data_IF_820047272551
#
_entry.id   IF_820047272551
#
_cell.length_a   1.000
_cell.length_b   1.000
_cell.length_c   1.000
_cell.angle_alpha   90.00
_cell.angle_beta   90.00
_cell.angle_gamma   90.00
#
_symmetry.space_group_name_H-M   'P 1'
#
loop_
_entity.id
_entity.type
_entity.pdbx_description
1 polymer ?
#
# COMPACT_ATOMS: atom_id res chain seq x y z
N UNK A 1 29.66 -51.87 31.67
CA UNK A 1 29.10 -51.15 30.50
C UNK A 1 29.83 -49.65 31.15
N UNK A 2 30.81 -49.28 30.39
CA UNK A 2 31.50 -47.95 30.74
C UNK A 2 30.05 -46.55 30.59
N UNK A 3 30.32 -45.19 31.30
CA UNK A 3 29.49 -43.86 31.39
C UNK A 3 29.45 -43.81 29.99
N UNK A 4 30.70 -43.61 29.41
CA UNK A 4 30.46 -43.77 28.21
C UNK A 4 29.60 -44.16 27.02
N UNK A 5 29.53 -45.40 27.13
CA UNK A 5 28.43 -46.14 26.49
C UNK A 5 27.07 -45.42 26.75
N UNK A 6 26.84 -45.29 27.75
CA UNK A 6 25.63 -45.44 28.17
C UNK A 6 24.98 -43.39 27.42
N UNK A 7 26.36 -42.44 27.16
CA UNK A 7 25.99 -40.77 26.60
C UNK A 7 25.62 -41.21 25.35
N UNK A 8 26.64 -42.34 24.72
CA UNK A 8 26.42 -42.12 23.50
C UNK A 8 24.69 -42.93 22.69
N UNK A 9 24.26 -43.58 23.48
CA UNK A 9 23.19 -43.81 23.48
C UNK A 9 22.02 -42.82 23.69
N UNK A 10 22.33 -41.96 24.65
CA UNK A 10 21.23 -40.99 24.62
C UNK A 10 21.18 -39.86 23.62
N UNK A 11 22.54 -39.66 23.19
CA UNK A 11 22.52 -38.36 21.77
C UNK A 11 22.06 -38.92 20.97
N UNK A 12 22.41 -40.62 20.50
CA UNK A 12 21.49 -41.36 19.36
C UNK A 12 20.02 -40.85 19.09
N UNK A 13 19.71 -40.91 20.82
CA UNK A 13 17.87 -40.83 20.81
C UNK A 13 17.28 -39.79 20.95
N UNK A 14 18.47 -38.35 21.08
CA UNK A 14 18.12 -37.06 21.13
C UNK A 14 17.94 -36.36 19.47
N UNK A 15 18.87 -37.03 19.02
CA UNK A 15 19.15 -36.62 17.40
C UNK A 15 17.64 -37.36 16.37
N UNK A 16 17.21 -38.65 16.86
CA UNK A 16 15.93 -39.07 16.15
C UNK A 16 15.07 -38.34 16.09
N UNK A 17 14.44 -37.53 17.05
CA UNK A 17 13.20 -36.71 18.03
C UNK A 17 13.07 -35.51 17.16
N UNK A 18 14.34 -34.84 16.18
CA UNK A 18 13.79 -34.07 15.41
C UNK A 18 12.54 -34.29 14.14
N UNK A 19 11.89 -33.44 13.87
CA UNK A 19 10.91 -33.68 12.87
C UNK A 19 10.43 -35.17 12.24
N UNK A 20 9.40 -35.60 12.26
CA UNK A 20 8.92 -36.00 12.01
C UNK A 20 8.00 -35.10 10.97
N UNK A 21 8.19 -34.49 9.97
CA UNK A 21 7.75 -33.31 9.29
C UNK A 21 6.65 -34.64 8.26
N UNK A 22 5.86 -34.50 8.68
CA UNK A 22 4.61 -35.35 7.47
C UNK A 22 5.05 -34.45 6.20
N UNK A 23 5.77 -36.08 5.50
CA UNK A 23 6.34 -35.40 3.86
C UNK A 23 5.14 -34.82 3.23
N UNK A 24 5.12 -34.12 2.87
CA UNK A 24 4.02 -33.81 1.95
C UNK A 24 3.54 -34.43 0.43
N UNK A 25 2.36 -34.90 0.56
CA UNK A 25 1.24 -35.43 0.12
C UNK A 25 1.87 -35.10 -1.31
N UNK A 26 1.77 -35.74 -2.36
CA UNK A 26 1.93 -35.72 -4.01
C UNK A 26 0.71 -34.55 -4.78
N UNK A 27 -0.72 -35.10 -3.86
CA UNK A 27 -1.33 -33.68 -4.02
C UNK A 27 -1.08 -31.85 -3.20
N UNK A 28 -0.51 -31.72 -2.30
CA UNK A 28 -0.02 -31.09 -1.78
C UNK A 28 1.03 -30.25 -2.41
N UNK A 29 1.85 -30.75 -3.03
CA UNK A 29 3.03 -30.59 -4.07
C UNK A 29 2.35 -30.29 -5.46
N UNK A 30 1.30 -30.94 -5.89
CA UNK A 30 0.77 -30.52 -7.42
C UNK A 30 -0.02 -29.48 -6.93
N UNK A 31 -0.78 -28.75 -6.19
CA UNK A 31 -1.42 -27.39 -5.88
C UNK A 31 -0.59 -26.64 -5.53
N UNK A 32 0.68 -26.81 -4.78
CA UNK A 32 1.55 -25.99 -4.49
C UNK A 32 2.27 -25.52 -6.11
N UNK A 33 2.74 -26.51 -7.31
CA UNK A 33 3.24 -26.67 -8.42
C UNK A 33 2.65 -25.75 -9.49
N UNK A 34 0.86 -26.01 -8.86
CA UNK A 34 -0.06 -24.97 -9.95
C UNK A 34 -0.15 -23.50 -9.42
N UNK A 35 -0.40 -23.62 -8.46
CA UNK A 35 -0.44 -22.06 -7.59
C UNK A 35 1.28 -21.26 -7.85
N UNK A 36 2.18 -21.53 -8.37
CA UNK A 36 3.50 -21.06 -8.93
C UNK A 36 4.01 -20.98 -9.70
N UNK A 37 3.38 -22.34 -10.73
CA UNK A 37 4.30 -22.09 -12.15
C UNK A 37 3.73 -20.92 -12.89
N UNK A 38 2.34 -20.30 -12.69
CA UNK A 38 1.66 -19.47 -13.51
C UNK A 38 1.58 -17.92 -12.84
N UNK A 39 2.90 -17.49 -12.47
CA UNK A 39 2.50 -16.20 -11.89
C UNK A 39 2.86 -14.84 -12.50
N UNK A 40 2.12 -14.14 -12.73
CA UNK A 40 2.10 -12.80 -12.79
C UNK A 40 2.32 -11.87 -12.12
N UNK A 41 3.50 -11.04 -12.78
CA UNK A 41 4.03 -9.48 -11.91
C UNK A 41 3.27 -8.60 -11.80
N UNK A 42 2.71 -8.07 -10.34
CA UNK A 42 2.09 -6.74 -10.20
C UNK A 42 3.23 -5.77 -9.80
N UNK A 43 2.81 -4.15 -9.79
CA UNK A 43 3.60 -3.48 -9.25
C UNK A 43 3.21 -3.25 -7.74
N UNK A 44 4.24 -2.80 -7.26
CA UNK A 44 4.50 -2.90 -5.55
C UNK A 44 5.37 -1.14 -5.67
N UNK A 45 4.46 -0.08 -6.09
CA UNK A 45 5.21 1.18 -5.94
C UNK A 45 6.53 0.87 -6.27
N UNK A 46 7.32 1.45 -6.48
CA UNK A 46 8.95 1.19 -6.59
C UNK A 46 9.37 -0.24 -6.58
N UNK A 47 8.52 -1.27 -6.43
CA UNK A 47 9.06 -2.92 -6.27
C UNK A 47 8.34 -3.12 -6.98
N UNK A 48 8.64 -4.65 -7.36
CA UNK A 48 7.39 -5.09 -8.36
C UNK A 48 7.43 -6.89 -7.03
N UNK A 49 6.07 -7.21 -7.33
CA UNK A 49 6.31 -8.53 -6.90
C UNK A 49 4.93 -10.00 -7.68
N UNK A 50 5.67 -10.99 -8.03
CA UNK A 50 4.93 -12.01 -8.82
C UNK A 50 3.98 -12.98 -7.88
N UNK A 51 2.94 -12.96 -8.44
CA UNK A 51 1.22 -13.30 -7.13
C UNK A 51 1.04 -14.60 -8.04
N UNK A 52 0.59 -15.89 -7.82
CA UNK A 52 -0.61 -16.82 -8.72
C UNK A 52 -1.09 -15.76 -9.59
N UNK A 53 -1.60 -16.39 -11.11
CA UNK A 53 -2.23 -15.60 -12.03
C UNK A 53 -3.98 -15.19 -11.96
N UNK A 54 -4.36 -15.71 -11.39
CA UNK A 54 -5.93 -16.35 -10.84
C UNK A 54 -5.62 -15.26 -9.34
N UNK A 55 -5.04 -14.57 -9.21
CA UNK A 55 -5.21 -13.81 -7.83
C UNK A 55 -5.73 -12.09 -8.62
N UNK A 56 -6.06 -11.76 -8.07
CA UNK A 56 -6.85 -10.16 -8.59
C UNK A 56 -6.53 -9.48 -6.82
N UNK A 57 -6.15 -7.85 -7.55
CA UNK A 57 -5.52 -7.06 -5.87
C UNK A 57 -5.34 -5.07 -6.99
N UNK A 58 -5.44 -4.82 -5.60
CA UNK A 58 -5.20 -3.31 -6.16
C UNK A 58 -4.49 -2.98 -4.60
N UNK A 59 -4.74 -1.28 -4.99
CA UNK A 59 -3.94 -0.73 -3.73
C UNK A 59 -4.36 1.15 -3.60
N UNK A 60 -3.92 1.43 -2.46
CA UNK A 60 -3.46 2.84 -2.77
C UNK A 60 -2.43 3.83 -2.58
N UNK A 61 -1.80 4.72 -2.47
CA UNK A 61 -0.60 5.48 -2.15
C UNK A 61 -1.22 6.84 -1.39
N UNK A 62 -0.44 7.35 -0.88
CA UNK A 62 -0.35 8.62 -0.30
C UNK A 62 1.15 9.00 -0.05
N UNK A 63 1.24 9.91 -1.29
CA UNK A 63 2.17 11.00 -1.62
C UNK A 63 2.34 12.29 -0.86
N UNK A 64 3.03 12.58 -0.11
CA UNK A 64 3.96 13.56 0.57
C UNK A 64 4.70 14.54 -0.10
N UNK A 65 4.44 15.72 0.36
CA UNK A 65 4.95 17.07 -0.43
C UNK A 65 5.44 18.02 0.79
N UNK A 66 6.86 18.20 0.44
CA UNK A 66 7.31 19.53 1.29
C UNK A 66 7.22 18.97 3.02
N UNK A 67 8.08 19.40 3.53
CA UNK A 67 7.76 19.37 5.25
C UNK A 67 7.77 20.09 6.22
N UNK A 68 7.16 19.74 7.13
CA UNK A 68 7.28 20.90 8.06
C UNK A 68 5.72 21.71 7.74
N UNK A 69 5.60 23.08 7.94
CA UNK A 69 4.22 23.95 7.93
C UNK A 69 3.65 23.63 6.27
N UNK A 70 4.57 23.38 5.51
CA UNK A 70 4.31 23.07 3.38
C UNK A 70 4.04 21.85 3.61
N UNK A 71 3.56 21.64 4.66
CA UNK A 71 4.02 19.79 4.01
C UNK A 71 2.39 19.61 3.66
N UNK A 72 1.82 18.82 2.86
CA UNK A 72 0.63 18.58 2.10
C UNK A 72 0.93 17.21 1.37
N UNK A 73 -0.01 16.44 1.16
CA UNK A 73 -0.46 15.01 1.36
C UNK A 73 -1.63 14.89 0.09
N UNK A 74 -1.65 13.39 -0.84
CA UNK A 74 -2.54 13.27 -1.70
C UNK A 74 -2.56 11.95 -1.71
N UNK A 75 -3.75 11.14 -1.71
CA UNK A 75 -3.99 9.98 -1.74
C UNK A 75 -4.68 9.48 -3.16
N UNK A 76 -3.53 8.14 -3.83
CA UNK A 76 -3.85 8.41 -5.70
C UNK A 76 -4.57 6.75 -4.81
N UNK A 77 -5.50 7.05 -6.03
CA UNK A 77 -6.05 4.83 -5.74
C UNK A 77 -6.97 4.49 -7.49
N UNK A 78 -6.58 3.74 -7.87
CA UNK A 78 -7.27 3.07 -9.10
C UNK A 78 -8.49 2.33 -8.61
N UNK A 79 -10.08 2.83 -9.20
CA UNK A 79 -10.74 2.15 -9.10
C UNK A 79 -11.21 1.50 -9.90
N UNK A 80 -10.51 1.16 -10.99
CA UNK A 80 -10.84 0.10 -12.18
C UNK A 80 -10.02 0.44 -13.38
N UNK A 81 -10.25 -1.17 -14.14
CA UNK A 81 -9.56 -0.58 -15.75
C UNK A 81 -10.66 -1.17 -16.25
N UNK A 82 -10.58 -0.86 -17.57
CA UNK A 82 -11.63 -1.50 -18.34
C UNK A 82 -12.55 -0.80 -19.01
N UNK A 83 -12.85 0.60 -17.86
CA UNK A 83 -13.89 1.58 -17.90
C UNK A 83 -14.11 2.58 -19.29
N UNK A 84 -15.52 2.26 -19.70
CA UNK A 84 -15.46 3.17 -20.54
C UNK A 84 -15.78 4.88 -20.19
N UNK A 85 -15.77 5.72 -20.94
CA UNK A 85 -16.91 7.14 -20.53
C UNK A 85 -17.97 7.13 -19.70
N UNK A 86 -18.62 6.23 -20.69
CA UNK A 86 -20.06 6.00 -20.15
C UNK A 86 -20.54 5.43 -18.71
N UNK A 87 -19.27 4.73 -18.24
CA UNK A 87 -19.47 3.86 -16.85
C UNK A 87 -18.60 5.04 -16.07
N UNK A 88 -17.83 5.68 -16.38
CA UNK A 88 -17.52 6.53 -15.70
C UNK A 88 -18.18 7.41 -15.05
N UNK A 89 -18.96 8.31 -16.05
CA UNK A 89 -19.56 9.23 -15.90
C UNK A 89 -21.02 8.35 -15.09
N UNK A 90 -21.46 7.50 -15.33
CA UNK A 90 -22.10 6.65 -14.01
C UNK A 90 -21.93 6.73 -12.95
N UNK A 91 -20.57 6.42 -12.98
CA UNK A 91 -19.83 6.42 -11.41
C UNK A 91 -19.23 7.56 -10.59
N UNK A 92 -19.50 7.98 -11.62
CA UNK A 92 -19.06 9.97 -10.58
C UNK A 92 -20.63 10.35 -10.61
N UNK A 93 -22.13 10.53 -10.93
CA UNK A 93 -22.92 10.86 -11.19
C UNK A 93 -23.31 10.08 -9.48
N UNK A 94 -23.31 8.60 -9.53
CA UNK A 94 -23.64 8.03 -8.17
C UNK A 94 -22.76 8.68 -7.16
N UNK A 95 -21.82 8.63 -7.36
CA UNK A 95 -21.06 9.45 -6.10
C UNK A 95 -21.53 10.51 -5.58
N UNK A 96 -21.65 11.84 -6.65
CA UNK A 96 -22.26 12.73 -6.67
C UNK A 96 -23.56 13.18 -5.76
N UNK A 97 -24.40 12.36 -6.09
CA UNK A 97 -26.12 12.21 -5.41
C UNK A 97 -25.70 11.56 -4.04
N UNK A 98 -24.84 10.43 -3.51
CA UNK A 98 -24.57 10.23 -2.21
C UNK A 98 -23.66 11.19 -1.62
N UNK A 99 -22.96 11.41 -2.13
CA UNK A 99 -22.31 13.25 -0.84
C UNK A 99 -23.49 13.76 -0.78
N UNK A 100 -24.45 14.23 -1.71
CA UNK A 100 -25.43 15.56 -1.93
C UNK A 100 -26.46 14.75 -0.37
N UNK A 101 -26.78 13.46 -1.09
CA UNK A 101 -27.77 13.12 -0.13
C UNK A 101 -27.43 12.90 1.64
N UNK A 102 -26.04 13.35 2.21
CA UNK A 102 -25.79 13.16 3.23
C UNK A 102 -25.48 14.85 3.53
N UNK A 103 -26.51 14.93 4.87
CA UNK A 103 -26.89 16.37 4.93
C UNK A 103 -25.69 16.81 6.16
N UNK A 104 -25.32 18.09 6.44
CA UNK A 104 -24.49 18.35 7.06
C UNK A 104 -25.66 19.01 8.35
N UNK A 105 -25.11 18.76 9.93
CA UNK A 105 -26.24 19.44 10.50
C UNK A 105 -25.96 20.33 11.27
N UNK A 106 -24.40 21.00 11.26
CA UNK A 106 -24.16 22.40 11.88
C UNK A 106 -24.82 23.56 10.87
N UNK A 107 -25.45 23.19 9.45
CA UNK A 107 -26.04 23.87 8.35
C UNK A 107 -26.88 24.08 7.90
N UNK A 108 -28.03 23.20 9.14
CA UNK A 108 -29.29 23.36 8.68
C UNK A 108 -29.77 22.63 7.65
N UNK A 109 -28.93 21.48 7.65
CA UNK A 109 -29.42 20.65 6.47
C UNK A 109 -28.91 20.53 5.60
N UNK A 110 -27.58 21.54 4.68
CA UNK A 110 -27.37 21.77 3.51
C UNK A 110 -26.50 20.29 3.64
N UNK A 111 -26.64 19.64 2.10
CA UNK A 111 -25.58 19.08 1.30
C UNK A 111 -24.50 19.00 1.53
N UNK A 112 -23.74 18.17 2.00
CA UNK A 112 -22.50 17.47 2.25
C UNK A 112 -21.39 18.17 0.90
N UNK A 113 -22.04 18.13 -0.18
CA UNK A 113 -21.66 18.26 -1.78
C UNK A 113 -21.24 19.61 -1.65
N UNK A 114 -20.09 20.37 -1.81
CA UNK A 114 -19.96 22.11 -2.14
C UNK A 114 -20.40 22.46 -3.87
N UNK A 115 -19.58 21.39 -4.24
CA UNK A 115 -19.10 22.06 -5.76
C UNK A 115 -18.69 20.02 -6.45
N UNK A 116 -20.06 20.03 -7.88
CA UNK A 116 -19.08 18.88 -8.63
C UNK A 116 -18.33 20.04 -10.16
N UNK A 117 -17.44 19.88 -9.90
CA UNK A 117 -17.00 20.58 -11.25
C UNK A 117 -15.91 20.01 -12.36
N UNK A 118 -16.94 19.85 -13.89
CA UNK A 118 -15.75 19.28 -15.02
C UNK A 118 -14.87 19.77 -15.19
N UNK A 119 -13.50 19.44 -15.00
CA UNK A 119 -12.45 20.02 -15.61
C UNK A 119 -11.61 19.95 -16.79
N UNK A 120 -12.19 18.57 -16.88
CA UNK A 120 -11.96 18.02 -18.62
C UNK A 120 -13.38 16.78 -19.08
N UNK A 121 -13.23 16.51 -20.39
CA UNK A 121 -14.39 15.60 -20.75
C UNK A 121 -14.06 13.93 -19.92
N UNK A 122 -12.48 14.02 -19.35
CA UNK A 122 -12.38 12.58 -18.58
C UNK A 122 -11.85 13.42 -16.78
N UNK A 123 -12.08 14.17 -16.79
CA UNK A 123 -11.49 14.52 -15.01
C UNK A 123 -12.78 15.57 -14.54
N UNK A 124 -13.17 15.10 -12.96
CA UNK A 124 -14.18 15.83 -12.47
C UNK A 124 -13.06 15.84 -11.23
N UNK A 125 -13.81 17.10 -10.54
CA UNK A 125 -13.37 17.73 -9.05
C UNK A 125 -14.68 17.69 -8.39
N UNK A 126 -14.78 17.05 -7.22
CA UNK A 126 -16.04 17.01 -6.29
C UNK A 126 -15.06 17.17 -4.98
N UNK A 127 -15.58 18.54 -4.12
CA UNK A 127 -15.84 19.26 -3.51
C UNK A 127 -16.32 18.79 -2.13
N UNK A 128 -16.03 18.50 -0.72
CA UNK A 128 -17.12 18.41 0.21
C UNK A 128 -17.04 18.66 1.66
N UNK A 129 -17.82 18.95 2.57
CA UNK A 129 -17.47 18.62 3.82
C UNK A 129 -16.63 17.64 4.16
N UNK A 130 -15.37 17.75 5.19
CA UNK A 130 -15.08 16.80 5.77
C UNK A 130 -15.33 15.94 6.71
N UNK A 131 -16.45 16.72 7.69
CA UNK A 131 -17.10 16.07 8.58
C UNK A 131 -18.84 16.78 8.51
N UNK A 132 -19.79 16.02 9.05
CA UNK A 132 -20.76 16.56 9.20
C UNK A 132 -20.84 17.66 9.99
N UNK A 133 -20.25 18.13 10.97
CA UNK A 133 -19.86 19.06 11.86
C UNK A 133 -19.02 20.12 12.15
N UNK A 134 -18.67 20.38 10.76
CA UNK A 134 -17.28 21.13 10.61
C UNK A 134 -17.35 21.88 9.26
N UNK A 135 -17.31 23.25 9.35
CA UNK A 135 -17.63 23.99 8.23
C UNK A 135 -16.02 24.41 7.30
N UNK A 136 -15.11 24.49 8.04
CA UNK A 136 -13.93 24.75 7.90
C UNK A 136 -12.73 23.65 7.12
N UNK A 137 -13.38 22.14 6.71
CA UNK A 137 -12.35 21.48 6.60
C UNK A 137 -13.37 20.54 5.41
N UNK A 138 -12.59 20.76 4.01
CA UNK A 138 -12.96 19.83 2.49
C UNK A 138 -12.04 18.76 2.63
N UNK A 139 -12.86 18.16 1.21
CA UNK A 139 -12.27 17.31 0.48
C UNK A 139 -12.18 17.54 -0.59
N UNK A 140 -11.30 17.01 -0.84
CA UNK A 140 -10.95 17.29 -2.90
C UNK A 140 -11.01 15.89 -3.48
N UNK A 141 -11.86 15.94 -4.55
CA UNK A 141 -11.92 14.55 -5.17
C UNK A 141 -11.55 14.30 -6.60
N UNK A 142 -10.92 14.54 -7.05
CA UNK A 142 -10.24 14.48 -8.69
C UNK A 142 -11.11 13.15 -9.71
N UNK A 143 -11.42 13.09 -9.86
CA UNK A 143 -11.41 12.21 -10.78
C UNK A 143 -11.35 12.07 -11.92
N UNK A 144 -10.67 10.63 -12.67
CA UNK A 144 -9.89 11.08 -13.92
C UNK A 144 -10.14 9.54 -14.43
N UNK A 145 -10.38 9.98 -15.82
CA UNK A 145 -10.09 8.48 -16.76
C UNK A 145 -9.26 8.66 -17.34
N UNK A 146 -8.13 8.05 -17.07
CA UNK A 146 -6.55 7.87 -17.74
C UNK A 146 -6.50 6.75 -18.68
N UNK A 147 -6.97 6.55 -19.71
CA UNK A 147 -7.53 6.46 -21.21
C UNK A 147 -8.63 5.05 -20.95
N UNK A 148 -8.38 3.76 -20.41
CA UNK A 148 -9.94 3.21 -19.59
C UNK A 148 -9.69 3.07 -18.08
N UNK A 149 -8.64 3.60 -17.96
CA UNK A 149 -8.46 3.41 -16.11
C UNK A 149 -8.93 4.67 -15.06
N UNK A 150 -9.85 3.92 -14.49
CA UNK A 150 -10.11 5.12 -13.81
C UNK A 150 -9.49 5.20 -12.28
N UNK A 151 -9.01 6.63 -11.63
CA UNK A 151 -8.10 7.30 -11.04
C UNK A 151 -8.65 8.30 -9.73
N UNK A 152 -9.08 8.02 -9.02
CA UNK A 152 -8.98 9.03 -7.75
C UNK A 152 -8.10 9.35 -6.86
N UNK A 153 -7.69 10.79 -7.28
CA UNK A 153 -7.14 11.74 -6.13
C UNK A 153 -7.72 12.28 -5.12
N UNK A 154 -7.52 11.91 -4.01
CA UNK A 154 -7.72 13.08 -3.08
C UNK A 154 -6.89 13.47 -2.02
N UNK A 155 -7.40 15.25 -1.57
CA UNK A 155 -6.38 16.08 -0.91
C UNK A 155 -7.44 16.28 0.18
N UNK A 156 -6.88 16.96 1.26
CA UNK A 156 -7.79 17.39 2.39
C UNK A 156 -7.68 18.84 2.25
N UNK A 157 -8.62 19.84 2.55
CA UNK A 157 -8.01 21.41 2.69
C UNK A 157 -9.01 22.27 3.77
N UNK A 158 -8.31 23.14 4.32
CA UNK A 158 -8.62 24.16 5.03
C UNK A 158 -9.34 25.32 4.41
N UNK A 159 -10.70 26.18 4.47
CA UNK A 159 -11.03 27.25 4.04
C UNK A 159 -10.37 28.61 3.62
N UNK A 160 -8.82 28.41 4.15
CA UNK A 160 -7.85 29.54 3.57
C UNK A 160 -6.77 29.13 2.37
N UNK A 161 -6.99 27.68 2.19
CA UNK A 161 -5.92 26.62 1.15
C UNK A 161 -6.63 26.21 0.41
N UNK A 162 -7.86 26.20 0.00
CA UNK A 162 -8.63 25.57 -1.08
C UNK A 162 -7.56 25.40 -2.27
N UNK A 163 -7.47 26.84 -2.99
CA UNK A 163 -6.68 26.63 -4.12
C UNK A 163 -5.27 26.09 -4.62
N UNK A 164 -4.91 25.80 -3.73
CA UNK A 164 -3.45 25.65 -3.64
C UNK A 164 -3.72 24.25 -3.54
N UNK A 165 -4.76 23.15 -3.03
CA UNK A 165 -5.01 21.84 -2.82
C UNK A 165 -5.64 21.52 -4.54
N UNK A 166 -6.52 22.05 -4.48
CA UNK A 166 -6.90 22.27 -6.07
C UNK A 166 -5.98 22.00 -7.38
N UNK A 167 -5.13 22.97 -7.17
CA UNK A 167 -3.94 23.04 -8.51
C UNK A 167 -2.87 21.90 -7.75
N UNK A 168 -2.72 21.63 -7.00
CA UNK A 168 -1.95 20.41 -6.60
C UNK A 168 -2.64 19.08 -7.39
N UNK A 169 -3.83 18.63 -7.06
CA UNK A 169 -4.59 17.92 -7.71
C UNK A 169 -4.25 17.74 -9.30
N UNK A 170 -4.57 18.55 -9.61
CA UNK A 170 -4.78 19.06 -11.27
C UNK A 170 -3.18 18.89 -11.68
N UNK A 171 -2.11 19.35 -11.46
CA UNK A 171 -0.68 19.28 -12.01
C UNK A 171 -1.03 17.67 -11.26
N UNK A 172 -0.47 17.14 -10.49
CA UNK A 172 -0.53 15.54 -10.36
C UNK A 172 -1.29 14.87 -10.95
N UNK A 173 -2.48 14.89 -11.58
CA UNK A 173 -3.03 14.65 -12.40
C UNK A 173 -2.64 14.33 -13.90
N UNK A 174 -2.06 15.17 -14.54
CA UNK A 174 -0.74 15.30 -15.57
C UNK A 174 0.17 14.55 -15.36
N UNK A 175 0.65 14.13 -14.41
CA UNK A 175 1.76 13.27 -14.02
C UNK A 175 1.68 11.21 -14.13
N UNK A 176 0.10 11.09 -14.34
CA UNK A 176 -0.36 9.63 -14.35
C UNK A 176 -0.60 9.20 -15.33
N UNK A 177 0.47 8.12 -16.45
CA UNK A 177 0.14 7.22 -17.29
C UNK A 177 -0.63 5.94 -17.14
N UNK A 178 -0.92 5.85 -17.73
CA UNK A 178 -1.26 3.83 -18.36
C UNK A 178 -0.04 3.37 -18.47
N UNK A 179 0.20 2.14 -17.77
CA UNK A 179 1.63 1.22 -18.40
C UNK A 179 0.46 -0.05 -18.48
N UNK A 180 1.27 -1.06 -19.50
CA UNK A 180 0.96 -1.97 -20.19
C UNK A 180 1.63 -3.22 -19.25
N UNK A 181 2.67 -3.19 -18.90
CA UNK A 181 3.14 -4.22 -18.04
C UNK A 181 4.09 -3.18 -16.71
N UNK A 182 3.69 -4.05 -15.31
CA UNK A 182 4.64 -2.79 -14.09
C UNK A 182 6.11 -3.06 -14.35
N UNK A 183 6.84 -4.07 -15.16
CA UNK A 183 8.31 -3.52 -15.26
C UNK A 183 8.95 -2.11 -16.14
N UNK A 184 8.04 -2.11 -17.01
CA UNK A 184 7.94 -1.24 -18.23
C UNK A 184 8.07 0.17 -17.51
N UNK A 185 7.04 0.16 -16.76
CA UNK A 185 6.95 1.93 -15.79
C UNK A 185 7.80 2.98 -15.91
N UNK A 186 9.19 2.48 -15.37
CA UNK A 186 10.06 3.79 -15.85
C UNK A 186 10.30 4.01 -14.16
N UNK A 187 10.20 5.37 -14.74
CA UNK A 187 10.83 6.10 -13.19
C UNK A 187 9.31 6.69 -12.07
N UNK A 188 9.57 6.78 -10.93
CA UNK A 188 7.88 6.88 -10.51
C UNK A 188 7.21 5.98 -9.87
N UNK A 189 6.29 5.72 -8.76
CA UNK A 189 5.39 4.94 -8.18
C UNK A 189 4.37 4.39 -8.85
N UNK A 190 4.64 2.99 -9.08
CA UNK A 190 3.76 2.27 -9.60
C UNK A 190 2.33 1.45 -8.99
N UNK A 191 1.35 1.75 -9.68
CA UNK A 191 0.12 1.91 -8.74
C UNK A 191 -0.82 0.70 -9.61
N UNK A 192 -0.61 -0.39 -10.00
CA UNK A 192 -1.50 -1.29 -10.67
C UNK A 192 -1.09 -0.96 -11.97
N UNK A 193 -2.45 -0.53 -12.95
CA UNK A 193 -1.73 -0.34 -14.12
C UNK A 193 -1.79 1.17 -14.77
N UNK A 194 -0.91 1.98 -13.67
CA UNK A 194 -0.83 3.57 -13.75
C UNK A 194 0.84 3.39 -13.18
N UNK A 195 1.31 4.70 -13.75
CA UNK A 195 2.83 4.97 -12.96
C UNK A 195 2.50 6.38 -12.88
N UNK A 196 2.50 6.93 -11.64
CA UNK A 196 2.69 8.26 -11.23
C UNK A 196 4.66 8.95 -10.85
N UNK A 197 4.60 9.66 -12.05
CA UNK A 197 5.10 10.41 -11.98
C UNK A 197 6.07 11.64 -11.44
N UNK A 198 4.92 11.80 -10.60
CA UNK A 198 5.47 13.13 -9.51
C UNK A 198 6.82 13.11 -8.82
N UNK A 199 7.33 14.14 -8.57
CA UNK A 199 7.97 14.48 -7.85
C UNK A 199 7.38 14.84 -6.45
N UNK A 200 7.66 13.88 -5.29
CA UNK A 200 7.28 13.82 -3.94
C UNK A 200 8.36 13.61 -3.21
N UNK A 201 8.24 13.85 -1.76
CA UNK A 201 9.55 13.14 -1.19
C UNK A 201 9.41 12.10 -0.08
N UNK A 202 8.50 11.74 0.60
CA UNK A 202 7.82 10.69 0.75
C UNK A 202 6.56 9.60 0.48
N UNK A 203 6.71 8.27 0.40
CA UNK A 203 5.11 7.82 0.43
C UNK A 203 4.43 6.44 1.05
N UNK A 204 3.45 6.63 1.43
CA UNK A 204 3.00 5.75 2.02
C UNK A 204 2.10 4.61 1.10
N UNK A 205 1.93 3.29 0.54
CA UNK A 205 1.19 2.32 0.25
C UNK A 205 0.93 1.28 0.76
N UNK A 206 -0.34 0.83 0.55
CA UNK A 206 -0.91 -0.36 1.00
C UNK A 206 -1.29 -0.77 -0.48
N UNK A 207 -1.42 -2.50 -0.72
CA UNK A 207 -1.37 -3.17 -1.22
C UNK A 207 -2.65 -4.53 -1.19
N UNK A 208 -3.26 -5.02 -1.65
CA UNK A 208 -4.16 -5.91 -1.39
C UNK A 208 -4.28 -7.04 -2.46
N UNK A 209 -4.23 -8.14 -2.08
CA UNK A 209 -4.43 -9.23 -3.17
C UNK A 209 -4.83 -10.67 -3.22
N UNK A 210 -5.80 -11.11 -3.40
CA UNK A 210 -6.74 -12.58 -2.97
C UNK A 210 -7.04 -13.31 -4.18
N UNK A 211 -6.91 -14.47 -4.50
CA UNK A 211 -7.91 -15.35 -5.05
C UNK A 211 -9.34 -14.59 -4.88
N UNK A 212 -10.07 -15.24 -6.49
CA UNK A 212 -11.58 -14.91 -5.87
C UNK A 212 -12.29 -15.66 -5.11
N UNK A 213 -13.39 -15.41 -4.51
CA UNK A 213 -14.26 -15.93 -3.54
C UNK A 213 -13.35 -16.79 -2.84
N UNK A 214 -12.02 -16.64 -2.13
CA UNK A 214 -11.17 -16.95 -1.33
C UNK A 214 -11.07 -16.36 0.23
N UNK A 215 -10.67 -17.21 0.95
CA UNK A 215 -10.34 -17.24 2.58
C UNK A 215 -8.96 -16.91 2.84
N UNK A 216 -8.13 -16.71 1.11
CA UNK A 216 -6.55 -16.03 1.31
C UNK A 216 -6.90 -14.67 1.21
N UNK A 217 -5.94 -14.31 1.41
CA UNK A 217 -5.64 -12.73 1.15
C UNK A 217 -4.38 -12.77 1.87
N UNK A 218 -3.79 -12.02 0.93
CA UNK A 218 -2.23 -11.27 0.84
C UNK A 218 -2.17 -9.32 0.86
N UNK A 219 -1.51 -8.50 2.57
CA UNK A 219 -1.64 -7.58 2.06
C UNK A 219 -0.07 -6.90 2.38
N UNK A 220 0.12 -5.85 1.58
CA UNK A 220 1.78 -5.59 2.00
C UNK A 220 1.34 -3.85 1.73
N UNK A 221 2.32 -3.48 2.73
CA UNK A 221 2.49 -2.09 3.42
C UNK A 221 3.73 -2.02 2.92
N UNK A 222 4.03 -0.32 2.19
CA UNK A 222 5.49 -0.17 1.91
C UNK A 222 5.48 1.81 2.52
N UNK A 223 6.21 1.70 3.41
CA UNK A 223 6.63 3.09 4.32
C UNK A 223 8.12 3.36 4.23
N UNK A 224 8.00 4.94 2.98
CA UNK A 224 9.05 5.68 2.11
C UNK A 224 9.36 6.86 3.66
N UNK A 225 8.62 6.93 4.07
CA UNK A 225 8.24 8.32 5.61
C UNK A 225 9.20 7.79 6.60
N UNK A 226 8.34 6.87 7.72
CA UNK A 226 9.26 6.75 9.16
C UNK A 226 8.45 4.96 8.87
N UNK A 227 9.68 4.42 9.84
CA UNK A 227 9.19 3.55 10.53
C UNK A 227 8.14 3.75 11.67
N UNK A 228 6.96 3.13 11.02
CA UNK A 228 6.04 2.86 12.12
C UNK A 228 6.23 2.11 13.46
N UNK A 229 6.80 0.96 13.49
CA UNK A 229 7.01 0.16 14.24
C UNK A 229 8.72 0.60 14.58
N UNK A 230 8.94 0.40 15.98
CA UNK A 230 10.71 0.58 16.49
C UNK A 230 11.52 -0.39 17.12
N UNK A 231 10.19 -1.79 17.38
CA UNK A 231 10.58 -2.81 17.70
C UNK A 231 10.57 -3.76 16.32
N UNK A 232 11.35 -4.71 16.51
CA UNK A 232 11.58 -5.47 15.83
C UNK A 232 10.43 -6.34 15.81
N UNK A 233 10.48 -7.47 14.45
CA UNK A 233 9.35 -8.40 14.10
C UNK A 233 9.23 -9.77 15.20
N UNK A 234 10.18 -10.30 15.89
CA UNK A 234 10.23 -11.19 16.99
C UNK A 234 9.99 -11.00 17.82
N UNK A 235 10.12 -9.63 18.29
CA UNK A 235 9.88 -9.40 19.42
C UNK A 235 8.91 -8.84 20.00
N UNK A 236 8.07 -7.95 18.91
CA UNK A 236 6.81 -7.80 19.09
C UNK A 236 5.48 -9.37 18.92
N UNK A 237 6.16 -10.67 18.23
CA UNK A 237 5.63 -11.27 17.98
C UNK A 237 5.48 -12.24 19.75
N UNK A 238 6.62 -12.22 20.16
CA UNK A 238 6.83 -12.83 21.33
C UNK A 238 5.77 -11.90 22.29
N UNK A 239 5.82 -10.87 22.41
CA UNK A 239 4.54 -10.26 23.62
C UNK A 239 3.09 -10.84 23.42
N UNK A 240 3.11 -10.80 21.63
CA UNK A 240 2.07 -11.06 21.46
C UNK A 240 1.38 -12.15 21.63
N UNK A 241 2.19 -13.17 21.54
CA UNK A 241 1.74 -14.78 21.99
C UNK A 241 0.98 -14.52 23.14
N UNK A 242 1.90 -14.01 24.18
CA UNK A 242 1.52 -13.92 25.23
C UNK A 242 0.14 -13.47 25.86
N UNK A 243 -0.33 -12.78 24.91
CA UNK A 243 -1.56 -12.15 24.69
C UNK A 243 -2.69 -13.75 24.03
N UNK A 244 -2.12 -14.19 23.22
CA UNK A 244 -3.30 -15.23 22.55
C UNK A 244 -2.98 -16.46 23.29
N UNK A 245 -2.12 -17.19 24.49
CA UNK A 245 -2.58 -18.30 24.92
C UNK A 245 -3.71 -18.45 25.37
N UNK A 246 -4.41 -18.43 24.94
CA UNK A 246 -6.29 -18.93 24.72
C UNK A 246 -6.36 -19.89 23.58
N UNK A 247 -5.92 -20.41 23.06
CA UNK A 247 -6.07 -20.58 22.12
C UNK A 247 -5.14 -21.60 21.43
N UNK A 248 -5.27 -22.72 20.80
CA UNK A 248 -4.08 -23.85 20.49
C UNK A 248 -3.23 -22.78 19.37
N UNK A 249 -1.98 -22.26 19.20
CA UNK A 249 -0.79 -21.80 18.90
C UNK A 249 0.10 -22.44 18.70
N UNK A 250 0.73 -22.34 17.06
CA UNK A 250 1.66 -23.81 16.51
C UNK A 250 2.19 -22.41 15.57
N UNK A 251 3.59 -22.32 15.92
CA UNK A 251 4.56 -21.58 15.51
C UNK A 251 5.36 -22.78 14.56
N UNK A 252 5.30 -22.20 13.22
CA UNK A 252 5.20 -22.85 12.20
C UNK A 252 6.64 -22.46 11.38
N UNK A 253 6.74 -21.48 11.05
CA UNK A 253 8.46 -20.85 11.21
C UNK A 253 8.25 -19.14 11.61
N UNK A 254 9.97 -18.98 12.29
CA UNK A 254 10.33 -17.85 12.79
C UNK A 254 11.62 -17.81 12.16
N UNK A 255 12.26 -16.45 11.69
CA UNK A 255 13.37 -16.07 11.91
C UNK A 255 13.54 -15.04 11.12
N UNK A 256 15.41 -14.94 10.70
CA UNK A 256 15.74 -13.62 9.85
C UNK A 256 15.77 -13.96 8.19
N UNK A 257 15.06 -13.42 7.32
CA UNK A 257 15.02 -14.00 5.52
C UNK A 257 15.60 -12.05 5.10
N UNK A 258 15.70 -12.94 3.64
CA UNK A 258 16.58 -11.62 3.15
C UNK A 258 14.62 -11.03 2.09
N UNK A 259 14.72 -9.86 1.97
CA UNK A 259 13.30 -9.17 1.00
C UNK A 259 13.64 -8.51 0.22
N UNK A 260 13.94 -7.83 -1.34
CA UNK A 260 14.06 -7.71 -1.85
C UNK A 260 15.69 -6.81 -1.42
N UNK A 261 16.72 -7.79 -1.49
CA UNK A 261 18.11 -7.99 -1.22
C UNK A 261 18.30 -6.78 0.19
N UNK A 262 17.33 -6.88 0.89
CA UNK A 262 17.23 -6.46 2.37
C UNK A 262 16.98 -7.31 3.49
N UNK A 263 17.57 -7.10 4.53
CA UNK A 263 17.52 -7.81 6.20
C UNK A 263 16.22 -7.74 6.53
N UNK A 264 15.15 -8.88 6.50
CA UNK A 264 13.87 -8.78 7.08
C UNK A 264 13.89 -10.03 8.17
N UNK A 265 12.53 -9.88 8.73
CA UNK A 265 11.90 -10.99 9.50
C UNK A 265 10.80 -11.76 9.42
N UNK A 266 10.47 -12.84 9.67
CA UNK A 266 9.33 -13.49 9.04
C UNK A 266 8.67 -14.50 10.53
N UNK A 267 7.67 -14.42 10.90
CA UNK A 267 6.85 -15.25 11.69
C UNK A 267 5.66 -15.44 11.22
N UNK A 268 5.49 -17.30 11.14
CA UNK A 268 4.26 -17.77 10.51
C UNK A 268 3.89 -18.32 11.59
N UNK A 269 2.55 -18.41 12.06
CA UNK A 269 1.89 -19.03 12.56
C UNK A 269 0.72 -19.77 12.26
N UNK A 270 0.28 -20.89 12.66
CA UNK A 270 -0.82 -21.73 12.79
C UNK A 270 -1.72 -21.40 14.09
N UNK A 271 -3.14 -20.97 14.17
CA UNK A 271 -4.00 -20.75 15.43
C UNK A 271 -4.97 -21.41 15.16
N UNK A 272 -5.81 -22.26 15.98
CA UNK A 272 -7.05 -22.69 16.04
C UNK A 272 -8.17 -21.89 17.49
N UNK A 273 -8.98 -21.74 17.24
CA UNK A 273 -10.39 -21.68 17.75
C UNK A 273 -11.33 -22.88 18.12
N UNK A 274 -12.19 -22.94 18.99
CA UNK A 274 -12.79 -23.92 19.39
C UNK A 274 -13.42 -25.00 18.11
N UNK A 275 -13.27 -23.82 16.80
CA UNK A 275 -14.08 -24.17 15.32
C UNK A 275 -13.39 -24.24 14.55
N UNK A 276 -12.12 -23.18 14.07
CA UNK A 276 -11.95 -23.07 12.70
C UNK A 276 -10.18 -22.73 12.83
N UNK A 277 -9.57 -23.60 12.20
CA UNK A 277 -7.80 -23.16 11.98
C UNK A 277 -7.61 -21.77 11.09
N UNK A 278 -7.53 -20.89 11.48
CA UNK A 278 -6.36 -19.75 11.14
C UNK A 278 -5.14 -19.76 10.86
N UNK A 279 -4.65 -19.50 9.60
CA UNK A 279 -2.90 -19.46 9.24
C UNK A 279 -2.60 -17.85 9.03
N UNK A 280 -1.56 -17.24 9.75
CA UNK A 280 -0.97 -16.19 9.68
C UNK A 280 0.91 -15.96 9.54
N UNK A 281 0.87 -15.42 8.04
CA UNK A 281 2.51 -15.12 8.02
C UNK A 281 2.54 -13.37 7.84
N UNK A 282 3.42 -13.25 8.59
CA UNK A 282 4.03 -12.10 8.57
C UNK A 282 5.80 -12.06 8.20
N UNK A 283 5.55 -11.06 7.50
CA UNK A 283 7.40 -10.37 7.19
C UNK A 283 7.38 -8.95 6.96
N UNK A 284 8.34 -8.36 7.49
CA UNK A 284 8.76 -7.11 7.64
C UNK A 284 10.23 -7.11 7.54
N UNK A 285 10.88 -5.81 6.94
CA UNK A 285 12.11 -5.24 6.84
C UNK A 285 12.24 -4.21 7.97
N UNK A 286 12.51 -4.00 8.60
CA UNK A 286 12.82 -3.37 9.71
C UNK A 286 14.25 -1.96 8.96
N UNK A 287 13.68 -1.25 9.44
CA UNK A 287 14.38 0.33 8.82
C UNK A 287 14.21 1.38 9.67
N UNK A 288 15.45 2.17 10.24
CA UNK A 288 15.81 3.10 10.77
C UNK A 288 15.41 4.45 10.12
N UNK A 289 15.78 4.08 8.80
CA UNK A 289 15.63 5.50 7.84
C UNK A 289 15.23 5.08 6.69
N UNK A 290 14.11 4.63 6.81
CA UNK A 290 13.18 4.12 4.96
C UNK A 290 13.43 5.08 4.38
N UNK A 291 13.85 5.15 3.08
CA UNK A 291 13.18 6.49 1.89
C UNK A 291 13.04 5.31 0.51
N UNK A 292 12.65 6.12 -0.65
CA UNK A 292 12.15 6.26 -1.98
C UNK A 292 12.67 4.51 -2.51
N UNK A 293 13.93 4.73 -2.42
CA UNK A 293 15.14 3.48 -2.70
C UNK A 293 15.19 2.10 -1.93
N UNK A 294 14.51 2.54 -0.85
CA UNK A 294 14.66 1.44 0.55
C UNK A 294 13.26 1.66 1.32
N UNK A 295 12.37 1.37 1.24
CA UNK A 295 11.49 1.63 1.83
C UNK A 295 11.13 0.72 2.97
N UNK A 296 10.84 0.58 4.10
CA UNK A 296 10.17 -0.20 5.24
C UNK A 296 8.92 -1.06 4.08
N UNK A 297 8.90 -1.86 4.34
CA UNK A 297 8.11 -3.04 3.99
C UNK A 297 7.55 -4.19 4.50
N UNK A 298 6.27 -4.40 4.50
CA UNK A 298 5.45 -5.52 6.21
C UNK A 298 4.41 -5.96 4.28
N UNK A 299 4.51 -7.73 4.51
CA UNK A 299 3.75 -8.56 4.08
C UNK A 299 3.23 -9.10 5.21
N UNK A 300 1.59 -9.32 4.89
CA UNK A 300 0.90 -10.31 5.91
C UNK A 300 0.22 -11.17 5.15
N UNK A 301 0.39 -12.36 4.95
CA UNK A 301 -0.69 -13.66 4.25
C UNK A 301 -1.21 -14.12 5.49
N UNK A 302 -2.90 -14.41 5.22
CA UNK A 302 -3.94 -14.57 5.93
C UNK A 302 -5.18 -15.84 5.29
N UNK A 303 -4.81 -17.00 5.78
CA UNK A 303 -5.98 -18.03 5.31
C UNK A 303 -6.70 -18.36 6.69
N UNK A 304 -7.96 -18.93 6.11
CA UNK A 304 -8.73 -19.43 6.49
C UNK A 304 -9.01 -17.96 7.82
N UNK A 305 -10.61 -18.19 8.90
CA UNK A 305 -11.10 -17.22 9.57
C UNK A 305 -12.81 -17.16 8.79
N UNK A 306 -12.34 -16.43 7.41
CA UNK A 306 -13.96 -16.04 7.38
C UNK A 306 -13.78 -15.98 5.46
N UNK A 307 -14.07 -16.66 5.06
CA UNK A 307 -14.58 -16.82 3.44
C UNK A 307 -15.36 -14.78 2.87
N UNK A 308 -14.18 -14.47 1.93
CA UNK A 308 -15.15 -13.71 1.15
C UNK A 308 -15.18 -13.30 -0.38
N UNK A 309 -16.73 -12.52 -0.30
CA UNK A 309 -16.69 -12.72 -1.85
C UNK A 309 -15.93 -12.00 -2.65
N UNK A 310 -16.57 -12.84 -4.14
CA UNK A 310 -15.52 -12.02 -4.94
C UNK A 310 -15.93 -10.46 -5.09
N UNK A 311 -14.92 -9.82 -5.56
CA UNK A 311 -14.88 -8.47 -6.54
C UNK A 311 -15.49 -8.85 -7.64
N UNK A 312 -16.70 -7.89 -8.09
CA UNK A 312 -17.13 -7.96 -9.80
C UNK A 312 -16.68 -6.46 -9.62
N UNK A 313 -15.96 -5.94 -10.49
CA UNK A 313 -15.13 -4.59 -10.90
C UNK A 313 -16.28 -4.28 -12.16
N UNK A 314 -17.27 -5.22 -12.82
CA UNK A 314 -18.13 -4.68 -13.69
C UNK A 314 -19.48 -4.03 -13.17
N UNK A 315 -19.27 -4.33 -11.65
CA UNK A 315 -20.35 -3.71 -11.43
C UNK A 315 -20.35 -1.80 -10.96
N UNK A 316 -21.09 -0.91 -10.98
CA UNK A 316 -21.31 -0.01 -10.83
C UNK A 316 -21.06 0.22 -9.42
N UNK A 317 -22.23 -0.19 -8.57
CA UNK A 317 -22.12 -0.58 -7.41
C UNK A 317 -20.85 -0.78 -6.76
N UNK A 318 -20.03 -1.57 -6.99
CA UNK A 318 -18.82 -1.73 -6.29
C UNK A 318 -17.69 -1.05 -6.40
N UNK A 319 -17.76 -0.19 -7.73
CA UNK A 319 -16.96 1.24 -8.04
C UNK A 319 -17.22 2.19 -6.70
N UNK A 320 -18.16 2.24 -6.50
CA UNK A 320 -19.48 3.63 -5.79
C UNK A 320 -19.08 2.83 -4.43
N UNK A 321 -19.31 1.75 -4.06
CA UNK A 321 -18.99 1.43 -2.76
C UNK A 321 -17.40 1.50 -2.49
N UNK A 322 -16.62 1.64 -2.65
CA UNK A 322 -15.49 1.26 -2.58
C UNK A 322 -14.63 3.28 -1.91
N UNK A 323 -15.03 3.71 -2.29
CA UNK A 323 -15.03 4.93 -2.47
C UNK A 323 -15.80 5.78 -1.68
N UNK A 324 -16.81 5.18 -1.05
CA UNK A 324 -17.43 5.79 0.17
C UNK A 324 -17.21 6.32 1.29
N UNK A 325 -16.91 7.81 1.54
CA UNK A 325 -16.16 7.89 3.11
C UNK A 325 -17.56 7.37 4.01
N UNK A 326 -16.50 6.76 5.01
CA UNK A 326 -17.11 6.15 6.32
C UNK A 326 -17.60 8.26 6.57
N UNK A 327 -18.75 8.04 6.48
CA UNK A 327 -19.27 9.52 7.34
C UNK A 327 -19.65 9.06 9.31
N UNK A 328 -19.71 8.05 9.39
CA UNK A 328 -20.38 7.20 10.48
C UNK A 328 -18.98 6.99 10.87
N UNK A 329 -18.12 7.96 12.06
CA UNK A 329 -17.32 7.68 13.54
C UNK A 329 -15.94 7.62 12.51
N UNK A 330 -14.88 9.13 12.59
CA UNK A 330 -13.83 9.52 13.06
C UNK A 330 -13.14 9.54 11.69
N UNK A 331 -13.98 9.68 10.45
CA UNK A 331 -13.15 9.80 9.23
C UNK A 331 -12.09 9.07 8.69
N UNK A 332 -11.91 7.95 9.25
CA UNK A 332 -11.09 6.90 8.36
C UNK A 332 -12.45 5.99 7.16
N UNK A 333 -11.62 6.50 6.18
CA UNK A 333 -12.30 5.75 4.85
C UNK A 333 -11.42 4.34 5.11
N UNK A 334 -12.38 3.21 5.14
CA UNK A 334 -12.51 1.94 5.21
C UNK A 334 -11.39 2.04 4.14
N UNK A 335 -10.17 0.94 4.26
CA UNK A 335 -9.47 0.94 2.77
C UNK A 335 -10.25 -0.26 2.06
N UNK A 336 -9.56 -0.05 0.59
CA UNK A 336 -10.61 -0.74 -0.18
C UNK A 336 -10.43 -2.13 0.23
N UNK A 337 -9.51 -2.98 1.02
CA UNK A 337 -9.50 -4.20 0.94
C UNK A 337 -10.34 -4.45 2.45
N UNK A 338 -11.09 -3.26 2.95
CA UNK A 338 -12.71 -3.90 4.24
C UNK A 338 -13.86 -4.04 3.04
N UNK A 339 -13.37 -4.93 2.43
CA UNK A 339 -14.58 -6.03 2.00
C UNK A 339 -15.32 -5.98 2.75
N UNK A 340 -16.88 -6.24 2.36
CA UNK A 340 -18.21 -6.37 2.89
C UNK A 340 -17.99 -7.65 4.14
N UNK A 341 -18.30 -7.43 5.56
CA UNK A 341 -18.02 -8.52 6.29
C UNK A 341 -18.51 -9.78 5.83
N UNK A 342 -17.35 -10.90 6.21
CA UNK A 342 -17.16 -12.31 5.37
C UNK A 342 -18.41 -12.63 6.15
N UNK A 343 -19.04 -14.01 5.96
CA UNK A 343 -20.36 -14.32 6.20
C UNK A 343 -20.48 -15.37 6.53
N UNK A 344 -19.44 -16.22 6.89
CA UNK A 344 -18.98 -17.48 7.56
C UNK A 344 -17.69 -17.75 7.62
N UNK A 345 -17.61 -18.57 8.91
CA UNK A 345 -15.95 -18.65 9.61
C UNK A 345 -16.11 -20.13 8.52
N UNK A 346 -14.33 -19.86 8.30
CA UNK A 346 -14.13 -21.31 7.16
C UNK A 346 -12.42 -21.98 7.83
N UNK A 347 -12.69 -23.16 7.53
CA UNK A 347 -10.61 -23.14 7.53
C UNK A 347 -9.98 -22.81 6.59
N UNK A 348 -8.59 -22.85 6.59
CA UNK A 348 -8.00 -22.87 5.44
C UNK A 348 -8.07 -23.30 4.35
N UNK A 349 -8.26 -22.86 3.07
CA UNK A 349 -8.04 -23.52 1.88
C UNK A 349 -6.64 -24.11 1.20
N UNK A 350 -5.52 -23.67 2.17
CA UNK A 350 -4.83 -23.84 1.62
C UNK A 350 -4.19 -24.62 3.27
N UNK A 351 -3.04 -25.55 2.68
CA UNK A 351 -2.66 -26.55 4.24
C UNK A 351 -1.29 -25.80 4.29
N UNK A 352 -1.29 -26.29 6.05
CA UNK A 352 -0.08 -24.95 5.89
C UNK A 352 1.68 -25.39 5.25
N UNK A 353 1.80 -26.66 4.68
CA UNK A 353 2.84 -26.83 3.65
C UNK A 353 2.55 -25.52 2.27
N UNK A 354 1.43 -26.08 1.79
CA UNK A 354 0.88 -25.40 0.77
C UNK A 354 1.39 -23.59 0.81
N UNK A 355 0.69 -23.38 1.92
CA UNK A 355 0.64 -21.58 2.04
C UNK A 355 2.18 -21.01 2.19
N UNK A 356 3.22 -22.47 3.15
CA UNK A 356 4.53 -22.14 3.38
C UNK A 356 5.06 -21.59 1.98
N UNK A 357 4.91 -22.69 1.29
CA UNK A 357 5.43 -22.87 -0.03
C UNK A 357 5.16 -21.74 -1.25
N UNK A 358 4.10 -21.09 -0.98
CA UNK A 358 3.12 -19.93 -1.76
C UNK A 358 3.98 -18.89 -0.89
N UNK A 359 3.92 -18.55 0.39
CA UNK A 359 4.98 -17.77 0.80
C UNK A 359 6.11 -17.78 -0.17
N UNK A 360 6.74 -18.73 0.39
CA UNK A 360 8.37 -18.32 -0.43
C UNK A 360 8.20 -18.12 -1.71
N UNK A 361 7.83 -18.54 -2.47
CA UNK A 361 7.70 -18.13 -4.21
C UNK A 361 7.18 -16.71 -4.17
N UNK A 362 6.44 -16.21 -3.50
CA UNK A 362 6.30 -14.62 -3.24
C UNK A 362 7.13 -14.04 -2.65
N UNK A 363 7.71 -14.09 -1.43
CA UNK A 363 8.37 -13.45 -0.88
C UNK A 363 9.76 -13.41 -1.54
N UNK A 364 10.30 -14.63 -2.39
CA UNK A 364 11.45 -14.70 -3.02
C UNK A 364 11.10 -13.75 -4.37
N UNK A 365 10.04 -13.34 -4.91
CA UNK A 365 9.96 -12.69 -6.24
C UNK A 365 9.60 -10.95 -5.95
N UNK A 366 9.85 -10.80 -4.69
CA UNK A 366 9.53 -9.50 -4.79
C UNK A 366 11.53 -8.88 -4.87
N UNK A 367 11.04 -7.78 -5.83
CA UNK A 367 12.27 -6.73 -6.00
C UNK A 367 11.86 -5.68 -6.61
N UNK A 368 13.14 -4.65 -6.22
CA UNK A 368 13.10 -3.51 -6.52
C UNK A 368 13.46 -3.24 -7.76
N UNK A 369 12.02 -1.85 -8.43
CA UNK A 369 12.10 -2.13 -10.42
C UNK A 369 13.45 -1.12 -10.21
N UNK A 370 13.62 -1.39 -11.73
CA UNK A 370 15.30 -0.92 -12.16
C UNK A 370 14.82 0.34 -12.18
N UNK A 371 15.52 1.82 -12.05
CA UNK A 371 15.24 3.23 -12.43
C UNK A 371 13.94 3.63 -11.79
N UNK A 372 13.54 3.22 -10.82
CA UNK A 372 12.05 3.26 -10.18
C UNK A 372 11.89 4.87 -9.38
N UNK A 373 13.27 5.04 -9.26
CA UNK A 373 13.61 6.19 -8.78
C UNK A 373 14.71 7.17 -9.17
N UNK A 374 13.96 8.21 -9.57
CA UNK A 374 14.45 9.21 -10.65
C UNK A 374 15.69 10.33 -9.72
N UNK A 375 16.80 10.23 -10.48
CA UNK A 375 17.67 11.03 -9.93
C UNK A 375 17.05 12.19 -9.33
N UNK A 376 17.10 12.72 -8.13
CA UNK A 376 16.49 14.30 -7.60
C UNK A 376 17.38 14.66 -8.87
N UNK A 377 16.54 15.99 -9.29
CA UNK A 377 17.15 17.32 -10.37
C UNK A 377 18.25 17.73 -8.64
N UNK A 378 19.54 17.98 -9.55
CA UNK A 378 20.53 19.01 -8.75
C UNK A 378 19.62 19.81 -8.23
N UNK A 379 19.30 20.35 -7.04
CA UNK A 379 18.88 21.66 -7.11
C UNK A 379 19.45 22.85 -7.58
N UNK A 380 20.68 22.89 -7.96
CA UNK A 380 21.54 23.75 -8.62
C UNK A 380 21.70 23.84 -10.04
N UNK A 381 21.24 22.13 -10.69
CA UNK A 381 20.56 22.36 -12.00
C UNK A 381 19.18 23.11 -12.39
N UNK A 382 19.59 24.19 -13.18
CA UNK A 382 18.69 25.21 -14.11
C UNK A 382 18.93 24.76 -15.12
N UNK A 383 17.87 23.93 -15.92
CA UNK A 383 18.75 23.43 -17.46
C UNK A 383 18.10 24.81 -18.22
N UNK A 384 17.40 25.23 -17.51
CA UNK A 384 17.65 26.97 -18.54
C UNK A 384 18.65 27.67 -17.86
N UNK A 385 19.56 27.76 -17.86
CA UNK A 385 20.32 28.27 -16.68
C UNK A 385 20.14 29.61 -16.08
N UNK A 386 20.46 30.19 -15.64
CA UNK A 386 19.58 31.34 -14.56
C UNK A 386 19.50 32.80 -15.97
N UNK A 387 18.39 33.07 -15.41
CA UNK A 387 17.62 34.31 -16.20
C UNK A 387 19.14 35.22 -16.59
N UNK A 388 19.87 36.71 -17.17
CA UNK A 388 20.13 37.13 -17.13
C UNK A 388 19.88 38.19 -15.50
N UNK A 389 19.02 38.32 -15.04
CA UNK A 389 18.48 39.08 -14.03
C UNK A 389 18.63 38.01 -12.44
N UNK A 390 18.44 37.02 -12.44
CA UNK A 390 19.24 35.59 -11.42
C UNK A 390 20.38 35.62 -11.36
N UNK A 391 20.89 35.54 -12.51
CA UNK A 391 23.11 35.94 -12.72
C UNK A 391 23.10 36.91 -11.73
N UNK A 392 22.62 38.29 -12.58
CA UNK A 392 22.83 39.55 -11.79
C UNK A 392 23.35 39.63 -10.21
N UNK A 393 21.84 39.02 -9.35
CA UNK A 393 21.32 38.87 -8.16
C UNK A 393 22.12 37.84 -7.39
N UNK A 394 22.47 36.93 -8.03
CA UNK A 394 23.26 36.18 -7.55
C UNK A 394 25.06 36.40 -7.69
N UNK A 395 25.25 37.40 -8.28
CA UNK A 395 26.77 37.98 -8.62
C UNK A 395 26.67 38.73 -7.61
N UNK A 396 25.50 40.01 -7.62
CA UNK A 396 25.50 40.61 -6.28
C UNK A 396 25.53 40.31 -4.79
N UNK A 397 24.89 39.34 -4.36
CA UNK A 397 24.89 38.38 -2.90
C UNK A 397 26.32 37.92 -3.17
N UNK A 398 27.00 37.49 -3.89
CA UNK A 398 28.36 36.67 -3.63
C UNK A 398 29.62 38.30 -4.00
N UNK A 399 29.29 38.93 -4.31
CA UNK A 399 30.40 40.42 -4.03
C UNK A 399 30.01 40.94 -2.55
N UNK A 400 28.55 40.53 -1.92
CA UNK A 400 28.37 41.30 -1.10
C UNK A 400 29.05 41.10 0.21
N UNK A 401 29.00 38.92 -0.11
CA UNK A 401 29.59 38.37 0.41
C UNK A 401 31.08 38.05 0.76
N UNK A 402 31.79 38.32 0.04
CA UNK A 402 33.21 38.69 -0.10
C UNK A 402 33.62 39.66 0.44
N UNK A 403 32.50 40.93 0.35
CA UNK A 403 33.42 42.16 0.98
C UNK A 403 33.30 42.21 2.41
N UNK A 404 32.11 41.06 3.00
CA UNK A 404 31.92 41.13 4.38
C UNK A 404 32.99 40.25 4.79
N UNK A 405 33.66 39.40 3.86
CA UNK A 405 34.61 38.84 4.74
C UNK A 405 35.78 39.27 4.84
N UNK A 406 35.96 40.60 3.75
CA UNK A 406 37.21 41.35 3.64
C UNK A 406 36.75 41.89 4.60
N UNK A 407 36.14 42.95 4.91
CA UNK A 407 35.59 43.68 5.91
C UNK A 407 36.22 43.12 7.59
N UNK A 408 36.08 42.13 7.65
CA UNK A 408 36.28 40.87 8.59
C UNK A 408 37.91 40.53 8.77
N UNK A 409 38.60 41.03 7.97
CA UNK A 409 40.19 40.93 8.54
C UNK A 409 40.63 41.49 9.16
N UNK A 410 41.19 40.98 10.84
CA UNK A 410 41.91 42.22 11.71
C UNK A 410 43.28 43.06 11.04
#
# INVERSE_FOLDING_TARGET
MSVRQLFACLAVVALTGCAAFNQPSELEKKNVSELTTHMRTWALGRGLIDLPANWSGGGDVKLYYGLGADHSSVAVRVLGEGVTQERFDAALNERAHRIAAVKNDEMNDIPMLVSARRETPQSVMLQYYMRMTQRQTFVHELHLLVEDVYVMLRADSFKGNIAPVEARLLELSTEIFKVTAPQNAGAGFALGPIVIRSHHDQEIASFYFRPPASDVALNVYINALSPDEKERLHVRTQKDTQIFLAGDYENLRAGPITLADMQAEESLIGFSDDTHRQILFVSENYRDNPSLNRPAMGFRLSAGGKKRSAIDPSKPKDLVRWTLPSFASRGYERPLWQLPEPTEPVNPSLTDYEAMAVWDAILKSVRIRYGAVAPKPDPWFNPRGPTPEEAAESKRILDEFIASFEARKP
#
